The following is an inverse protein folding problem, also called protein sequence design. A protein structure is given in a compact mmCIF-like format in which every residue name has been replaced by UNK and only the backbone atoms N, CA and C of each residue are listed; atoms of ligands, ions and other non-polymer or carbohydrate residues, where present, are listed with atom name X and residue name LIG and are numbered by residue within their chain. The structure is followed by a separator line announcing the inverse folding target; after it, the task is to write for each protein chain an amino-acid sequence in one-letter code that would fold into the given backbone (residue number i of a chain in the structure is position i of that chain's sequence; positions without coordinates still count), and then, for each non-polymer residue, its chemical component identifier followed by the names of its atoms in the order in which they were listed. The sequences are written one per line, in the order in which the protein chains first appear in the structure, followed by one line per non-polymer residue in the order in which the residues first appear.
data_IF_967090730043
#
_entry.id   IF_967090730043
#
_cell.length_a   1.000
_cell.length_b   1.000
_cell.length_c   1.000
_cell.angle_alpha   90.00
_cell.angle_beta   90.00
_cell.angle_gamma   90.00
#
_symmetry.space_group_name_H-M   'P 1'
#
loop_
_entity.id
_entity.type
_entity.pdbx_description
1 polymer ?
#
# COMPACT_ATOMS: atom_id res chain seq x y z
N UNK A 1 34.56 -14.04 54.05
CA UNK A 1 34.37 -13.90 52.53
C UNK A 1 32.54 -13.71 52.57
N UNK A 2 32.31 -12.43 52.30
CA UNK A 2 30.58 -12.51 52.52
C UNK A 2 29.79 -12.26 50.88
N UNK A 3 29.61 -13.22 50.27
CA UNK A 3 28.90 -12.88 49.15
C UNK A 3 28.23 -11.70 49.03
N UNK A 4 28.13 -10.38 48.03
CA UNK A 4 27.64 -9.08 47.99
C UNK A 4 26.00 -9.36 46.80
N UNK A 5 25.02 -10.16 47.59
CA UNK A 5 23.85 -10.04 46.22
C UNK A 5 23.07 -8.42 46.29
N UNK A 6 23.10 -8.46 45.14
CA UNK A 6 23.11 -7.06 44.65
C UNK A 6 21.29 -7.32 44.89
N UNK A 7 20.31 -6.31 45.31
CA UNK A 7 18.92 -6.33 45.49
C UNK A 7 18.40 -5.89 44.15
N UNK A 8 17.77 -6.45 43.46
CA UNK A 8 16.95 -6.57 41.87
C UNK A 8 16.12 -5.13 42.59
N UNK A 9 16.22 -3.95 41.90
CA UNK A 9 15.25 -2.57 42.13
C UNK A 9 13.95 -2.89 41.40
N UNK A 10 13.05 -3.37 42.31
CA UNK A 10 11.57 -3.39 41.83
C UNK A 10 11.04 -2.27 41.80
N UNK A 11 10.60 -1.93 40.55
CA UNK A 11 10.32 -0.61 40.22
C UNK A 11 8.83 -1.05 40.11
N UNK A 12 8.45 0.28 41.68
CA UNK A 12 6.54 -0.06 42.10
C UNK A 12 6.37 1.24 40.76
N UNK A 13 5.16 0.94 40.54
CA UNK A 13 4.39 1.89 39.57
C UNK A 13 3.56 2.31 40.39
N UNK A 14 3.48 3.56 40.38
CA UNK A 14 1.82 3.91 41.36
C UNK A 14 1.01 3.63 40.22
N UNK A 15 0.12 3.08 41.34
CA UNK A 15 -1.43 2.60 41.08
C UNK A 15 -1.88 4.00 40.04
N UNK A 16 -2.17 5.08 39.58
CA UNK A 16 -2.89 5.61 38.88
C UNK A 16 -2.26 5.72 37.66
N UNK A 17 -1.02 5.81 37.66
CA UNK A 17 0.13 5.03 36.47
C UNK A 17 0.00 4.06 35.86
N UNK A 18 -0.13 2.86 36.86
CA UNK A 18 -0.91 1.70 35.62
C UNK A 18 -2.35 1.46 35.25
N UNK A 19 -3.12 1.94 36.14
CA UNK A 19 -4.20 2.28 35.38
C UNK A 19 -4.25 3.14 34.73
N UNK A 20 -3.75 4.01 34.51
CA UNK A 20 -3.54 5.00 32.81
C UNK A 20 -3.08 4.38 31.92
N UNK A 21 -2.09 3.45 32.12
CA UNK A 21 -0.98 2.79 30.53
C UNK A 21 -2.54 1.47 30.55
N UNK A 22 -2.88 0.96 31.42
CA UNK A 22 -4.07 -0.34 30.94
C UNK A 22 -5.07 0.70 30.65
N UNK A 23 -5.62 1.38 30.55
CA UNK A 23 -6.76 2.32 29.80
C UNK A 23 -6.13 2.23 28.37
N UNK A 24 -4.92 2.99 28.27
CA UNK A 24 -4.03 3.06 26.99
C UNK A 24 -4.51 2.11 26.16
N UNK A 25 -3.71 1.01 26.55
CA UNK A 25 -3.51 -0.18 26.21
C UNK A 25 -5.38 -1.23 25.23
N UNK A 26 -6.02 -0.74 26.11
CA UNK A 26 -7.76 -1.42 26.00
C UNK A 26 -7.70 -0.05 24.96
N UNK A 27 -7.93 1.26 24.75
CA UNK A 27 -8.07 2.00 23.85
C UNK A 27 -7.13 2.03 22.71
N UNK A 28 -6.51 0.85 22.23
CA UNK A 28 -5.52 0.77 21.10
C UNK A 28 -6.71 0.40 20.05
N UNK A 29 -6.28 1.17 18.81
CA UNK A 29 -7.46 0.64 17.59
C UNK A 29 -6.69 -1.05 17.44
N UNK A 30 -7.73 -1.97 16.60
CA UNK A 30 -7.04 -2.89 16.09
C UNK A 30 -5.91 -2.65 15.14
N UNK A 31 -4.81 -3.08 15.48
CA UNK A 31 -4.07 -3.05 14.87
C UNK A 31 -3.99 -3.77 12.84
N UNK A 32 -4.37 -2.99 12.31
CA UNK A 32 -3.88 -3.22 10.92
C UNK A 32 -3.13 -3.79 10.53
N UNK A 33 -2.75 -5.30 9.98
CA UNK A 33 -1.66 -5.64 9.42
C UNK A 33 -1.52 -5.26 7.80
N UNK A 34 -1.28 -4.09 7.69
CA UNK A 34 -1.25 -2.97 6.35
C UNK A 34 -0.02 -4.11 5.70
N UNK A 35 0.34 -4.01 4.18
CA UNK A 35 1.46 -3.99 3.69
C UNK A 35 2.62 -2.37 3.54
N UNK A 36 3.32 -2.79 4.54
CA UNK A 36 4.93 -2.38 4.03
C UNK A 36 5.39 -2.12 2.62
N UNK A 37 6.54 -2.00 2.46
CA UNK A 37 7.65 -1.92 1.57
C UNK A 37 7.95 -3.78 1.12
N UNK A 38 8.21 -4.09 2.09
CA UNK A 38 8.37 -5.58 2.05
C UNK A 38 7.25 -5.88 1.64
N UNK A 39 5.99 -5.93 2.02
CA UNK A 39 4.96 -6.53 1.60
C UNK A 39 4.55 -6.39 0.29
N UNK A 40 4.56 -5.27 -0.53
CA UNK A 40 4.67 -4.82 -1.99
C UNK A 40 5.63 -5.67 -2.83
N UNK A 41 7.33 -5.66 -2.13
CA UNK A 41 8.01 -6.81 -2.80
C UNK A 41 7.70 -8.12 -2.57
N UNK A 42 7.25 -8.94 -1.76
CA UNK A 42 7.12 -9.99 -1.39
C UNK A 42 6.02 -10.16 -2.38
N UNK A 43 4.64 -9.46 -2.63
CA UNK A 43 3.50 -10.50 -3.40
C UNK A 43 4.07 -9.68 -4.65
N UNK A 44 5.02 -8.72 -5.47
CA UNK A 44 5.12 -8.44 -6.45
C UNK A 44 6.20 -9.81 -6.95
N UNK A 45 7.34 -10.22 -6.21
CA UNK A 45 7.98 -11.63 -6.72
C UNK A 45 7.14 -12.71 -6.43
N UNK A 46 5.96 -12.63 -5.78
CA UNK A 46 5.36 -14.27 -6.12
C UNK A 46 4.90 -14.24 -7.46
N UNK A 47 3.94 -13.00 -7.62
CA UNK A 47 3.13 -12.53 -9.38
C UNK A 47 4.27 -12.82 -10.29
N UNK A 48 5.56 -12.56 -10.07
CA UNK A 48 6.65 -12.26 -11.24
C UNK A 48 6.50 -14.08 -11.27
N UNK A 49 6.44 -15.12 -10.95
CA UNK A 49 6.33 -16.87 -10.71
C UNK A 49 5.08 -16.96 -11.70
N UNK A 50 4.70 -16.23 -12.11
CA UNK A 50 2.76 -16.83 -12.26
C UNK A 50 2.96 -16.07 -13.56
N UNK A 51 3.54 -15.02 -14.27
CA UNK A 51 3.51 -14.09 -15.71
C UNK A 51 3.57 -15.39 -16.37
N UNK A 52 2.74 -15.35 -17.43
CA UNK A 52 3.13 -16.03 -18.74
C UNK A 52 4.46 -15.35 -19.71
N UNK A 53 5.02 -16.11 -20.45
CA UNK A 53 6.57 -15.58 -21.25
C UNK A 53 6.01 -13.75 -21.79
N UNK A 54 4.50 -14.07 -21.94
CA UNK A 54 4.17 -12.43 -22.84
C UNK A 54 4.20 -11.15 -22.01
N UNK A 55 3.82 -11.60 -20.95
CA UNK A 55 3.36 -11.03 -19.99
C UNK A 55 4.78 -10.52 -18.72
N UNK A 56 5.70 -11.48 -18.91
CA UNK A 56 7.33 -10.97 -18.80
C UNK A 56 7.94 -10.13 -19.85
N UNK A 57 8.01 -10.65 -21.01
CA UNK A 57 8.39 -9.67 -21.70
C UNK A 57 7.97 -8.20 -21.99
N UNK A 58 6.26 -8.16 -21.30
CA UNK A 58 5.74 -6.45 -21.51
C UNK A 58 6.17 -5.76 -20.64
N UNK A 59 6.62 -6.69 -19.35
CA UNK A 59 6.83 -6.53 -17.89
C UNK A 59 7.91 -5.83 -18.14
N UNK A 60 9.08 -6.08 -18.68
CA UNK A 60 10.94 -6.30 -19.19
C UNK A 60 10.72 -5.18 -19.70
N UNK A 61 9.71 -4.51 -21.03
CA UNK A 61 9.98 -3.79 -21.98
C UNK A 61 8.93 -2.49 -20.92
N UNK A 62 8.46 -2.32 -19.87
CA UNK A 62 7.64 -1.34 -19.33
C UNK A 62 8.45 -0.75 -17.94
N UNK A 63 9.42 -1.51 -17.63
CA UNK A 63 10.14 -1.38 -16.40
C UNK A 63 11.55 0.15 -16.59
N UNK A 64 11.93 0.82 -16.55
CA UNK A 64 13.16 1.20 -16.37
C UNK A 64 14.07 0.45 -16.00
N UNK A 65 15.51 0.73 -17.08
CA UNK A 65 16.56 0.22 -16.63
C UNK A 65 17.12 0.39 -14.99
N UNK A 66 16.44 1.09 -13.71
CA UNK A 66 17.35 1.44 -13.02
C UNK A 66 16.37 -0.27 -12.01
N UNK A 67 15.37 -0.57 -12.51
CA UNK A 67 14.91 -1.95 -11.93
C UNK A 67 15.42 -2.80 -12.12
N UNK A 68 16.58 -3.47 -12.86
CA UNK A 68 17.15 -4.07 -13.12
C UNK A 68 16.37 -5.62 -13.86
N UNK A 69 15.41 -5.37 -14.53
CA UNK A 69 14.29 -6.60 -15.03
C UNK A 69 13.80 -6.82 -13.77
N UNK A 70 13.10 -6.62 -12.88
CA UNK A 70 12.52 -7.12 -11.60
C UNK A 70 11.21 -6.38 -11.19
N UNK A 71 10.52 -6.69 -11.54
CA UNK A 71 9.17 -5.67 -11.55
C UNK A 71 9.18 -5.33 -9.68
N UNK A 72 9.28 -6.32 -8.66
CA UNK A 72 9.22 -6.47 -7.38
C UNK A 72 10.41 -4.95 -6.87
N UNK A 73 11.29 -4.48 -7.59
CA UNK A 73 11.75 -2.97 -6.65
C UNK A 73 10.94 -2.10 -7.71
N UNK A 74 9.69 -1.89 -8.16
CA UNK A 74 9.26 -0.85 -8.46
C UNK A 74 7.84 -1.13 -7.66
N UNK A 75 7.61 -2.22 -6.86
CA UNK A 75 6.33 -2.04 -6.44
C UNK A 75 5.67 -1.39 -5.33
N UNK A 76 7.23 -0.86 -4.39
CA UNK A 76 6.47 0.02 -3.73
C UNK A 76 6.23 1.48 -4.08
N UNK A 77 7.11 1.66 -5.34
CA UNK A 77 6.96 3.25 -6.25
C UNK A 77 5.60 3.98 -5.71
N UNK A 78 4.34 3.57 -5.89
CA UNK A 78 3.54 4.04 -5.76
C UNK A 78 3.45 4.61 -4.49
N UNK A 79 3.65 4.18 -3.35
CA UNK A 79 3.92 4.79 -1.88
C UNK A 79 4.36 5.89 -1.62
N UNK A 80 5.73 5.75 -2.61
CA UNK A 80 6.40 7.22 -2.74
C UNK A 80 5.98 8.12 -3.75
N UNK A 81 5.69 8.07 -4.44
CA UNK A 81 4.52 8.96 -5.27
C UNK A 81 3.94 9.78 -4.76
N UNK A 82 2.79 9.09 -3.63
CA UNK A 82 2.10 9.54 -3.28
C UNK A 82 2.06 11.25 -2.70
N UNK A 83 3.13 11.23 -2.18
CA UNK A 83 3.36 12.28 -1.81
C UNK A 83 3.38 13.97 -2.81
N UNK A 84 3.95 13.00 -3.98
CA UNK A 84 4.31 14.28 -5.03
C UNK A 84 3.05 14.24 -5.90
N UNK A 85 2.09 13.26 -6.28
CA UNK A 85 0.80 13.16 -7.02
C UNK A 85 -0.08 13.29 -5.61
N UNK A 86 -0.69 14.13 -5.38
CA UNK A 86 -1.39 14.24 -4.49
C UNK A 86 -2.85 13.15 -4.33
N UNK A 87 -3.36 13.52 -5.76
CA UNK A 87 -4.49 12.88 -6.32
C UNK A 87 -4.40 11.31 -6.16
N UNK A 88 -3.21 10.36 -6.07
CA UNK A 88 -2.96 8.82 -5.86
C UNK A 88 -3.42 8.78 -4.31
N UNK A 89 -3.43 9.20 -3.84
CA UNK A 89 -3.20 8.97 -2.11
C UNK A 89 -4.21 8.61 -2.23
N UNK A 90 -5.79 8.96 -1.90
CA UNK A 90 -6.84 7.93 -1.94
C UNK A 90 -6.72 6.71 -2.37
N UNK A 91 -5.98 6.16 -3.60
CA UNK A 91 -6.00 5.23 -4.40
C UNK A 91 -5.51 3.97 -4.05
N UNK A 92 -4.78 3.80 -2.58
CA UNK A 92 -3.99 2.74 -1.65
C UNK A 92 -5.26 2.29 -1.04
N UNK A 93 -6.25 2.85 -0.65
CA UNK A 93 -7.63 2.40 0.24
C UNK A 93 -8.92 2.07 -0.14
N UNK A 94 -9.80 1.67 0.53
CA UNK A 94 -11.08 2.19 0.46
C UNK A 94 -11.49 2.02 1.82
N UNK A 95 -12.29 3.66 2.35
CA UNK A 95 -12.62 3.63 3.64
C UNK A 95 -14.21 2.98 3.57
N UNK A 96 -14.61 2.34 4.14
CA UNK A 96 -16.23 1.34 4.35
C UNK A 96 -17.06 2.19 5.73
N UNK A 97 -18.24 2.18 5.58
CA UNK A 97 -18.69 2.52 7.33
C UNK A 97 -18.78 1.33 8.01
N UNK A 98 -19.08 1.48 9.09
CA UNK A 98 -18.65 0.54 10.09
C UNK A 98 -19.94 -0.58 10.18
N UNK A 99 -19.76 -0.88 8.84
CA UNK A 99 -19.91 -2.55 8.51
C UNK A 99 -19.50 -3.32 7.71
N UNK A 100 -19.29 -4.77 7.75
CA UNK A 100 -18.42 -5.23 7.09
C UNK A 100 -18.47 -5.85 5.78
N UNK A 101 -18.99 -5.18 5.08
CA UNK A 101 -19.23 -5.05 3.59
C UNK A 101 -18.46 -4.01 3.01
N UNK A 102 -18.33 -4.55 1.59
CA UNK A 102 -17.84 -3.71 0.94
C UNK A 102 -18.96 -3.24 -0.76
N UNK A 103 -19.34 -2.31 -1.12
CA UNK A 103 -20.17 -1.92 -2.32
C UNK A 103 -19.60 -0.70 -3.25
N UNK A 104 -19.19 -0.91 -4.29
CA UNK A 104 -18.19 -0.09 -5.19
C UNK A 104 -18.99 0.75 -4.99
N UNK A 105 -20.15 1.37 -5.70
CA UNK A 105 -21.13 2.72 -5.94
C UNK A 105 -21.21 3.25 -4.66
N UNK A 106 -21.48 2.65 -3.26
CA UNK A 106 -20.97 3.12 -1.99
C UNK A 106 -19.86 3.97 -1.18
N UNK A 107 -18.85 2.97 -1.80
CA UNK A 107 -17.25 3.51 -0.98
C UNK A 107 -16.14 3.48 -1.67
N UNK A 108 -15.94 3.43 -2.85
CA UNK A 108 -15.28 3.98 -3.91
C UNK A 108 -15.24 5.26 -4.34
N UNK A 109 -14.83 5.74 -3.55
CA UNK A 109 -15.10 7.41 -3.69
C UNK A 109 -13.36 8.34 -2.87
N UNK A 110 -13.30 9.04 -2.77
CA UNK A 110 -12.15 9.77 -2.08
C UNK A 110 -13.03 10.87 -1.08
N UNK A 111 -12.35 11.63 -0.58
CA UNK A 111 -13.03 12.85 0.86
C UNK A 111 -13.59 13.56 -0.06
N UNK A 112 -13.81 13.79 -1.40
CA UNK A 112 -14.81 15.03 -1.98
C UNK A 112 -15.95 14.48 -2.67
N UNK A 113 -15.60 12.88 -2.46
CA UNK A 113 -17.24 11.84 -3.07
C UNK A 113 -17.04 11.81 -4.36
N UNK A 114 -15.34 11.99 -5.17
CA UNK A 114 -15.11 11.93 -6.51
C UNK A 114 -15.28 10.37 -6.92
N UNK A 115 -16.37 9.78 -7.18
CA UNK A 115 -16.22 8.10 -7.32
C UNK A 115 -15.32 7.60 -8.80
N UNK A 116 -15.08 6.10 -8.12
CA UNK A 116 -13.54 5.40 -8.51
C UNK A 116 -12.60 5.90 -8.08
N UNK A 117 -12.06 6.49 -7.18
CA UNK A 117 -11.01 7.68 -6.16
C UNK A 117 -11.28 6.39 -5.13
N UNK A 118 -10.90 4.95 -5.36
CA UNK A 118 -10.24 4.39 -4.23
C UNK A 118 -9.21 3.01 -4.83
N UNK A 119 -9.09 2.23 -4.22
CA UNK A 119 -7.73 1.24 -4.81
C UNK A 119 -8.88 0.23 -5.96
N UNK A 120 -9.80 -0.32 -5.76
CA UNK A 120 -10.69 -1.26 -6.38
C UNK A 120 -10.48 0.03 -7.85
N UNK A 121 -10.87 1.67 -7.79
CA UNK A 121 -11.15 1.66 -9.25
C UNK A 121 -9.67 1.72 -10.03
N UNK A 122 -8.82 1.86 -9.08
CA UNK A 122 -7.37 2.39 -9.33
C UNK A 122 -6.92 1.22 -10.20
N UNK A 123 -7.35 -0.23 -10.05
CA UNK A 123 -6.85 -1.64 -10.50
C UNK A 123 -7.77 -1.50 -11.73
N UNK A 124 -8.58 -0.96 -11.57
CA UNK A 124 -9.60 -1.12 -13.01
C UNK A 124 -8.75 0.08 -13.90
N UNK A 125 -8.77 1.44 -13.39
CA UNK A 125 -8.41 2.18 -14.39
C UNK A 125 -6.51 1.92 -14.96
N UNK A 126 -6.03 1.04 -14.15
CA UNK A 126 -4.68 0.76 -14.51
C UNK A 126 -4.89 -0.35 -15.45
N UNK A 127 -5.31 -1.59 -14.93
CA UNK A 127 -5.75 -2.57 -15.94
C UNK A 127 -6.12 -2.43 -17.45
N UNK A 128 -7.04 -1.14 -17.52
CA UNK A 128 -7.43 -0.50 -18.78
C UNK A 128 -6.58 0.12 -19.52
N UNK A 129 -5.89 0.82 -19.14
CA UNK A 129 -4.57 1.75 -19.21
C UNK A 129 -3.61 0.24 -20.46
N UNK A 130 -3.19 -0.61 -19.27
CA UNK A 130 -2.45 -1.90 -19.87
C UNK A 130 -2.75 -2.53 -20.92
N UNK A 131 -5.01 -2.75 -21.23
CA UNK A 131 -4.98 -3.06 -22.76
C UNK A 131 -4.76 -2.49 -23.48
N UNK A 132 -4.74 -1.51 -23.52
CA UNK A 132 -4.06 -0.27 -24.95
C UNK A 132 -2.29 -0.64 -25.38
N UNK A 133 -1.67 -1.55 -24.42
CA UNK A 133 -0.92 -1.51 -24.76
C UNK A 133 -0.15 -2.39 -25.77
N UNK A 134 1.00 -1.79 -26.46
CA UNK A 134 1.45 -2.93 -27.65
C UNK A 134 -0.24 -2.04 -29.27
N UNK A 135 -0.90 -1.24 -28.76
CA UNK A 135 -1.78 -1.01 -29.99
C UNK A 135 -1.14 -0.15 -30.53
N UNK A 136 -0.45 -0.01 -31.64
CA UNK A 136 -0.06 1.39 -32.54
C UNK A 136 -0.82 2.48 -32.56
N UNK A 137 -2.02 2.69 -32.72
CA UNK A 137 -3.00 3.57 -32.74
C UNK A 137 -3.18 4.43 -31.41
N UNK A 138 -2.33 3.84 -30.29
CA UNK A 138 -2.50 4.60 -29.06
C UNK A 138 -1.17 5.10 -28.29
N UNK A 139 0.21 5.21 -29.06
CA UNK A 139 1.26 5.31 -28.50
C UNK A 139 1.29 6.46 -28.40
N UNK A 140 0.83 7.54 -29.56
CA UNK A 140 0.93 9.25 -28.94
C UNK A 140 0.06 9.50 -27.68
N UNK A 141 -0.65 8.64 -26.85
CA UNK A 141 -1.86 9.17 -26.02
C UNK A 141 -0.88 9.12 -24.43
N UNK A 142 -0.26 8.36 -24.39
CA UNK A 142 0.45 8.04 -22.76
C UNK A 142 1.30 9.13 -23.13
N UNK A 143 2.18 9.70 -23.86
CA UNK A 143 2.78 10.90 -23.50
C UNK A 143 2.10 12.62 -22.93
N UNK A 144 1.03 12.65 -23.16
CA UNK A 144 -0.02 13.72 -23.09
C UNK A 144 -0.93 13.82 -21.77
N UNK A 145 -0.45 12.74 -20.91
CA UNK A 145 -1.87 12.91 -19.82
C UNK A 145 -0.88 13.20 -18.51
N UNK A 146 0.27 13.18 -18.11
CA UNK A 146 1.05 13.45 -17.00
C UNK A 146 1.16 14.96 -16.81
N UNK A 147 0.04 15.51 -17.35
CA UNK A 147 0.36 17.05 -16.61
C UNK A 147 -1.42 17.32 -16.27
N UNK A 148 -2.25 16.72 -14.97
CA UNK A 148 -2.48 17.36 -14.46
C UNK A 148 -2.51 17.26 -12.27
#
# INVERSE_FOLDING_TARGET
MAAHTSPLLRLRLPTPLAVAVVFTLIAAPPIAEAWGKQGHIMVCKIAENYLSEKAVAAVKELLPESAGGELSTMCPWADEVRFRYYWSRPLHYVNTPQVCNFKYSRDCHNSRGQQGMCVVGAINNYTEQLYSYGDSKTSCKLSARTQL
#
